data_IF_320549359410
#
_entry.id   IF_320549359410
#
_cell.length_a   1.000
_cell.length_b   1.000
_cell.length_c   1.000
_cell.angle_alpha   90.00
_cell.angle_beta   90.00
_cell.angle_gamma   90.00
#
_symmetry.space_group_name_H-M   'P 1'
#
loop_
_entity.id
_entity.type
_entity.pdbx_description
1 polymer ?
#
# COMPACT_ATOMS: atom_id res chain seq x y z
N UNK A 1 -12.46 4.23 6.20
CA UNK A 1 -10.59 3.39 6.57
C UNK A 1 -10.51 2.67 7.63
N UNK A 2 -11.11 1.46 7.97
CA UNK A 2 -10.87 0.73 9.27
C UNK A 2 -9.27 -0.22 8.80
N UNK A 3 -9.25 -0.34 7.31
CA UNK A 3 -7.75 -1.38 7.41
C UNK A 3 -6.61 -0.69 6.67
N UNK A 4 -6.93 0.77 6.69
CA UNK A 4 -5.39 1.37 5.98
C UNK A 4 -4.58 1.96 7.36
N UNK A 5 -3.24 1.40 7.00
CA UNK A 5 -2.01 1.75 7.84
C UNK A 5 -1.12 2.69 7.03
N UNK A 6 -1.07 4.05 7.88
CA UNK A 6 -0.31 5.16 7.56
C UNK A 6 1.10 4.96 7.76
N UNK A 7 1.98 5.01 6.74
CA UNK A 7 3.44 5.39 7.51
C UNK A 7 3.74 6.61 7.69
N UNK A 8 4.99 6.37 8.69
CA UNK A 8 5.57 7.22 8.73
C UNK A 8 7.02 7.05 7.89
N UNK A 9 8.06 8.11 8.94
CA UNK A 9 8.92 7.91 8.23
C UNK A 9 9.95 6.67 8.67
N UNK A 10 10.07 6.29 9.81
CA UNK A 10 10.68 5.19 10.46
C UNK A 10 9.93 3.80 8.99
N UNK A 11 8.88 3.86 9.01
CA UNK A 11 8.29 2.27 8.39
C UNK A 11 9.13 2.61 6.69
N UNK A 12 9.07 4.05 6.01
CA UNK A 12 10.15 4.33 4.94
C UNK A 12 11.27 3.95 5.13
N UNK A 13 12.03 4.26 6.03
CA UNK A 13 13.51 4.24 6.46
C UNK A 13 13.91 2.39 6.60
N UNK A 14 12.95 2.08 7.18
CA UNK A 14 13.43 0.53 7.12
C UNK A 14 13.37 -0.52 6.67
N UNK A 15 12.68 0.02 4.85
CA UNK A 15 12.82 -0.34 3.48
C UNK A 15 14.08 -0.04 3.04
N UNK A 16 14.75 1.42 3.39
CA UNK A 16 15.99 1.99 2.83
C UNK A 16 17.10 1.78 3.08
N UNK A 17 17.77 0.88 1.56
CA UNK A 17 19.93 1.04 2.40
C UNK A 17 20.49 1.85 2.31
N UNK A 18 20.53 2.84 2.82
CA UNK A 18 21.23 4.22 2.77
C UNK A 18 22.62 3.61 2.21
N UNK A 19 23.79 4.22 1.49
CA UNK A 19 24.68 4.05 1.22
C UNK A 19 25.27 5.17 0.67
N UNK A 20 26.74 5.39 1.10
CA UNK A 20 27.51 6.78 0.92
C UNK A 20 27.95 7.26 -0.53
N UNK A 21 27.27 8.42 -1.04
CA UNK A 21 27.61 9.17 -2.30
C UNK A 21 26.57 9.16 -2.89
N UNK A 22 25.32 8.26 -2.62
CA UNK A 22 23.71 8.78 -3.09
C UNK A 22 23.15 8.83 -2.17
N UNK A 23 21.83 9.88 -2.72
CA UNK A 23 20.91 9.97 -1.76
C UNK A 23 19.84 8.98 -2.43
N UNK A 24 19.15 8.17 -1.84
CA UNK A 24 17.53 6.96 -2.18
C UNK A 24 16.71 8.24 -2.32
N UNK A 25 15.20 7.22 -2.80
CA UNK A 25 14.13 7.98 -2.64
C UNK A 25 13.35 7.96 -1.40
N UNK A 26 13.91 6.46 -0.80
CA UNK A 26 13.37 6.43 0.76
C UNK A 26 13.81 7.56 2.02
N UNK A 27 15.14 7.95 1.56
CA UNK A 27 15.66 9.21 2.41
C UNK A 27 15.06 10.56 2.35
N UNK A 28 14.33 10.48 1.03
CA UNK A 28 13.59 11.85 0.06
C UNK A 28 11.86 11.88 0.48
N UNK A 29 11.31 10.79 0.24
CA UNK A 29 9.58 10.77 0.28
C UNK A 29 9.34 11.57 1.49
N UNK A 30 8.16 11.82 1.39
CA UNK A 30 7.08 12.75 2.38
C UNK A 30 6.53 11.22 3.06
N UNK A 31 6.09 11.34 3.92
CA UNK A 31 5.06 10.86 4.98
C UNK A 31 4.15 11.23 5.64
N UNK A 32 3.18 11.11 5.93
CA UNK A 32 2.29 11.42 6.86
C UNK A 32 2.30 11.66 8.19
N UNK A 33 2.71 12.45 9.11
CA UNK A 33 2.74 12.18 10.76
C UNK A 33 1.11 11.78 11.31
N UNK A 34 0.24 11.96 10.57
CA UNK A 34 -1.06 11.70 11.54
C UNK A 34 -1.54 11.78 10.17
N UNK A 35 -3.24 11.48 10.41
CA UNK A 35 -4.28 11.33 9.30
C UNK A 35 -4.84 12.51 8.94
N UNK A 36 -4.48 13.53 10.17
CA UNK A 36 -5.30 14.92 10.24
C UNK A 36 -3.72 15.88 9.31
N UNK A 37 -3.05 15.54 9.31
CA UNK A 37 -2.14 16.34 8.26
C UNK A 37 -2.82 15.60 6.56
N UNK A 38 -2.64 14.55 5.97
CA UNK A 38 -3.23 14.06 4.83
C UNK A 38 -3.78 15.38 3.86
N UNK A 39 -5.00 16.23 3.82
CA UNK A 39 -5.25 16.88 3.18
C UNK A 39 -4.00 18.47 3.19
N UNK A 40 -3.40 18.73 3.94
CA UNK A 40 -2.13 20.02 4.19
C UNK A 40 -1.22 19.06 2.64
N UNK A 41 -0.74 17.90 3.11
CA UNK A 41 0.27 16.87 2.19
C UNK A 41 -0.59 17.13 0.45
N UNK A 42 -1.52 16.65 0.66
CA UNK A 42 -2.62 16.64 -0.92
C UNK A 42 -2.68 17.40 -1.55
N UNK A 43 -2.48 18.81 -0.67
CA UNK A 43 -2.79 20.05 -1.69
C UNK A 43 -1.28 21.07 -1.54
N UNK A 44 -0.22 20.26 -1.23
CA UNK A 44 1.09 20.79 -1.43
C UNK A 44 1.07 20.70 -3.20
N UNK A 45 1.62 21.81 -3.28
CA UNK A 45 1.96 21.74 -4.62
C UNK A 45 3.36 20.91 -4.95
N UNK A 46 4.52 21.01 -4.31
CA UNK A 46 5.68 20.15 -3.83
C UNK A 46 5.13 18.53 -4.58
N UNK A 47 4.43 18.28 -4.07
CA UNK A 47 3.92 16.73 -4.10
C UNK A 47 3.26 16.74 -5.54
N UNK A 48 3.55 15.20 -6.25
CA UNK A 48 3.08 15.56 -7.36
C UNK A 48 2.48 14.23 -7.65
N UNK A 49 2.74 13.01 -6.54
CA UNK A 49 2.84 11.64 -6.82
C UNK A 49 2.33 10.85 -5.78
N UNK A 50 1.58 10.37 -5.65
CA UNK A 50 0.85 9.76 -4.41
C UNK A 50 0.89 8.03 -4.10
N UNK A 51 1.27 7.35 -3.49
CA UNK A 51 1.44 6.13 -3.73
C UNK A 51 0.95 5.64 -2.49
N UNK A 52 0.03 4.30 -2.25
CA UNK A 52 -0.14 3.56 -1.61
C UNK A 52 -0.61 1.97 -1.80
N UNK A 53 -0.35 1.49 -1.37
CA UNK A 53 -0.52 0.13 -1.54
C UNK A 53 -1.78 -0.78 -1.11
N UNK A 54 -2.03 -1.57 -1.94
CA UNK A 54 -3.42 -2.74 -1.69
C UNK A 54 -2.59 -4.22 -1.75
N UNK A 55 -1.85 -4.37 -0.51
CA UNK A 55 -1.31 -5.46 -0.83
C UNK A 55 -2.07 -7.18 0.02
N UNK A 56 -3.27 -7.56 -1.14
CA UNK A 56 -3.87 -8.38 -1.09
C UNK A 56 -3.83 -9.53 -2.56
N UNK A 57 -4.33 -10.33 -2.24
CA UNK A 57 -4.54 -11.43 -3.12
C UNK A 57 -6.35 -12.18 -3.35
N UNK A 58 -7.04 -11.78 -2.88
CA UNK A 58 -8.41 -11.90 -2.72
C UNK A 58 -9.32 -11.95 -3.47
N UNK A 59 -8.65 -10.66 -4.50
CA UNK A 59 -9.50 -10.44 -5.57
C UNK A 59 -8.82 -11.68 -6.95
N UNK A 60 -7.26 -11.77 -7.23
CA UNK A 60 -6.95 -13.05 -7.36
C UNK A 60 -7.64 -14.00 -7.44
N UNK A 61 -7.77 -14.60 -6.13
CA UNK A 61 -8.54 -16.08 -5.82
C UNK A 61 -9.96 -15.71 -6.32
N UNK A 62 -10.63 -14.96 -5.91
CA UNK A 62 -12.17 -15.01 -6.06
C UNK A 62 -12.14 -14.62 -7.67
N UNK A 63 -11.25 -14.71 -8.80
CA UNK A 63 -11.24 -15.45 -9.95
C UNK A 63 -10.20 -16.14 -10.57
N UNK A 64 -10.18 -17.19 -9.87
CA UNK A 64 -9.90 -18.38 -10.20
C UNK A 64 -8.09 -18.31 -10.34
N UNK A 65 -7.57 -17.14 -10.36
CA UNK A 65 -6.43 -17.02 -10.53
C UNK A 65 -4.83 -17.36 -9.22
N UNK A 66 -3.88 -17.41 -9.57
CA UNK A 66 -2.90 -18.23 -8.29
C UNK A 66 -2.79 -16.90 -7.12
N UNK A 67 -2.75 -17.06 -6.27
CA UNK A 67 -2.68 -16.45 -4.98
C UNK A 67 -0.84 -15.87 -5.16
N UNK A 68 -0.72 -14.55 -4.26
CA UNK A 68 0.64 -14.53 -3.85
C UNK A 68 0.97 -13.41 -4.23
N UNK A 69 -0.20 -12.47 -4.80
CA UNK A 69 -0.52 -11.18 -5.55
C UNK A 69 0.03 -9.91 -4.05
N UNK A 70 -0.54 -10.12 -3.16
CA UNK A 70 -0.45 -9.83 -1.67
C UNK A 70 1.22 -9.52 -0.93
N UNK A 71 2.56 -10.46 -1.63
CA UNK A 71 3.93 -10.20 -1.55
C UNK A 71 4.29 -8.99 -2.20
N UNK A 72 3.59 -8.74 -3.58
CA UNK A 72 3.83 -7.43 -4.25
C UNK A 72 4.38 -6.03 -3.56
N UNK A 73 3.48 -5.83 -3.43
CA UNK A 73 3.92 -4.54 -2.24
C UNK A 73 5.15 -4.22 -1.39
N UNK A 74 5.16 -5.18 -1.16
CA UNK A 74 6.67 -5.04 0.13
C UNK A 74 7.79 -5.52 -1.03
N UNK A 75 7.87 -6.03 -2.08
CA UNK A 75 8.31 -6.56 -3.32
C UNK A 75 9.01 -4.70 -3.45
N UNK A 76 8.03 -4.85 -4.44
CA UNK A 76 7.87 -2.95 -4.89
C UNK A 76 8.60 -2.10 -3.90
N UNK A 77 7.79 -1.73 -2.63
CA UNK A 77 8.65 -0.77 -2.25
C UNK A 77 9.81 -0.86 -1.60
N UNK A 78 10.69 -2.11 -1.28
CA UNK A 78 11.80 -2.42 -1.11
C UNK A 78 12.84 -1.77 -1.97
N UNK A 79 12.04 -2.07 -3.72
CA UNK A 79 12.64 -1.69 -4.64
C UNK A 79 13.16 -0.81 -4.87
N UNK A 80 11.44 0.02 -4.80
CA UNK A 80 11.33 1.69 -5.29
C UNK A 80 12.16 2.62 -4.30
N UNK A 81 11.73 2.44 -3.13
CA UNK A 81 12.52 3.23 -2.24
C UNK A 81 14.04 3.17 -2.04
N UNK A 82 14.73 2.11 -2.81
CA UNK A 82 16.37 2.48 -3.19
C UNK A 82 16.76 2.82 -4.27
N UNK A 83 15.64 3.46 -5.26
CA UNK A 83 16.08 4.07 -6.14
C UNK A 83 16.60 5.12 -6.06
N UNK A 84 17.80 5.80 -6.87
CA UNK A 84 18.35 7.08 -6.88
C UNK A 84 17.41 8.35 -6.76
N UNK A 85 16.93 9.26 -5.98
CA UNK A 85 16.64 10.34 -6.02
C UNK A 85 17.69 11.43 -6.76
N UNK A 86 17.05 11.98 -7.95
CA UNK A 86 17.78 12.36 -8.83
C UNK A 86 17.36 13.78 -9.44
N UNK A 87 17.86 14.27 -10.12
CA UNK A 87 17.61 15.71 -11.18
C UNK A 87 15.97 15.44 -11.62
N UNK A 88 15.79 13.99 -12.55
CA UNK A 88 14.67 13.17 -13.34
C UNK A 88 13.44 12.88 -12.14
N UNK A 89 13.40 12.30 -11.24
CA UNK A 89 12.71 12.06 -10.26
C UNK A 89 13.41 12.36 -8.56
N UNK A 90 12.74 13.55 -8.10
CA UNK A 90 13.25 13.78 -6.78
C UNK A 90 12.42 13.23 -5.43
N UNK A 91 12.71 12.28 -4.86
CA UNK A 91 11.76 11.95 -3.63
C UNK A 91 10.67 12.79 -2.60
N UNK A 92 11.12 14.36 -2.84
CA UNK A 92 10.60 15.36 -2.22
C UNK A 92 9.27 15.83 -2.81
N UNK A 93 9.10 14.83 -4.11
CA UNK A 93 7.77 15.08 -4.55
C UNK A 93 6.85 13.80 -4.86
N UNK A 94 7.19 13.04 -4.33
CA UNK A 94 6.25 11.70 -3.87
C UNK A 94 6.13 11.48 -2.43
N UNK A 95 4.30 11.56 -2.00
CA UNK A 95 3.84 11.44 -0.86
C UNK A 95 3.85 10.10 -0.39
N UNK A 96 4.61 8.94 0.22
CA UNK A 96 4.31 7.85 0.29
C UNK A 96 3.26 7.65 1.65
N UNK A 97 2.11 7.37 1.39
CA UNK A 97 0.80 7.34 2.33
C UNK A 97 0.81 6.37 3.12
N UNK A 98 1.00 5.00 2.94
CA UNK A 98 0.91 3.26 3.76
C UNK A 98 0.72 2.48 2.85
N UNK A 99 -0.48 1.46 3.25
CA UNK A 99 -0.90 0.25 2.86
C UNK A 99 -2.23 -0.38 3.42
N UNK A 100 -3.19 -0.91 2.57
CA UNK A 100 -4.48 -1.18 3.89
C UNK A 100 -3.63 -2.75 4.01
N UNK A 101 -4.40 -3.57 4.84
CA UNK A 101 -3.89 -4.70 5.59
C UNK A 101 -5.28 -5.44 5.31
N UNK A 102 -5.63 -6.11 4.75
CA UNK A 102 -6.80 -6.77 4.72
C UNK A 102 -6.86 -8.68 5.20
N UNK A 103 -5.79 -8.38 6.21
CA UNK A 103 -5.10 -10.06 6.41
C UNK A 103 -6.27 -10.81 7.21
N UNK A 104 -7.12 -9.73 7.92
CA UNK A 104 -7.96 -10.56 8.70
C UNK A 104 -9.51 -10.76 8.08
N UNK A 105 -10.19 -10.16 6.85
CA UNK A 105 -10.72 -10.69 5.73
C UNK A 105 -10.24 -12.16 5.59
N UNK A 106 -8.94 -11.87 4.61
CA UNK A 106 -8.43 -13.20 4.46
C UNK A 106 -8.18 -14.37 5.51
N UNK A 107 -8.25 -14.03 6.66
CA UNK A 107 -8.12 -14.79 7.96
C UNK A 107 -9.26 -15.66 8.28
N UNK A 108 -10.38 -14.58 8.07
CA UNK A 108 -11.99 -15.42 8.29
C UNK A 108 -12.46 -16.33 7.30
N UNK A 109 -11.95 -15.80 5.88
CA UNK A 109 -12.69 -16.26 4.70
C UNK A 109 -11.98 -17.83 4.86
N UNK A 110 -10.34 -17.96 4.67
CA UNK A 110 -9.88 -18.96 4.98
C UNK A 110 -9.84 -20.21 6.30
N UNK A 111 -10.50 -19.72 7.09
CA UNK A 111 -10.65 -20.25 8.85
C UNK A 111 -12.31 -20.85 8.41
N UNK A 112 -13.26 -20.55 7.79
CA UNK A 112 -14.61 -20.52 8.10
C UNK A 112 -15.24 -20.84 7.17
N UNK A 113 -14.71 -20.60 5.57
CA UNK A 113 -15.59 -21.51 4.66
C UNK A 113 -15.56 -23.05 4.90
N UNK A 114 -16.22 -24.03 4.53
CA UNK A 114 -16.50 -25.04 4.18
C UNK A 114 -16.28 -26.02 3.25
N UNK A 115 -16.90 -25.30 2.18
CA UNK A 115 -16.65 -25.67 0.76
C UNK A 115 -15.77 -25.10 -0.51
N UNK A 116 -15.20 -24.95 -1.51
CA UNK A 116 -14.38 -24.27 -2.22
C UNK A 116 -15.62 -23.49 -2.67
N UNK A 117 -16.60 -23.66 -3.13
CA UNK A 117 -18.06 -22.71 -3.44
C UNK A 117 -18.11 -21.64 -2.78
N UNK A 118 -18.59 -22.06 -1.41
CA UNK A 118 -18.49 -20.75 -0.35
C UNK A 118 -17.07 -19.68 0.00
N UNK A 119 -16.02 -20.68 0.12
CA UNK A 119 -14.61 -19.57 -0.09
C UNK A 119 -14.57 -18.93 -1.54
N UNK A 120 -15.15 -18.91 -2.66
CA UNK A 120 -14.98 -18.70 -3.59
C UNK A 120 -15.60 -17.17 -3.25
N UNK A 121 -17.06 -17.59 -3.07
CA UNK A 121 -17.98 -16.73 -3.53
C UNK A 121 -17.56 -15.66 -2.05
N UNK A 122 -17.16 -16.20 -0.91
CA UNK A 122 -16.90 -15.08 0.10
C UNK A 122 -15.72 -14.25 -0.38
N UNK A 123 -14.52 -14.68 -1.26
CA UNK A 123 -13.47 -13.91 -1.95
C UNK A 123 -14.29 -12.68 -2.10
N UNK A 124 -14.89 -13.26 -3.38
CA UNK A 124 -16.08 -12.01 -3.88
C UNK A 124 -16.84 -11.12 -3.87
N UNK A 125 -17.60 -11.85 -2.48
CA UNK A 125 -18.24 -10.30 -1.77
C UNK A 125 -17.21 -9.81 -0.72
N UNK A 126 -16.20 -10.02 -0.29
CA UNK A 126 -14.78 -9.52 0.28
C UNK A 126 -13.99 -8.37 -0.51
N UNK A 127 -14.13 -8.51 -2.36
CA UNK A 127 -13.89 -7.46 -2.70
C UNK A 127 -14.82 -6.25 -2.66
N UNK A 128 -15.86 -6.21 -2.55
CA UNK A 128 -17.11 -5.28 -2.19
C UNK A 128 -16.68 -4.68 -1.67
N UNK A 129 -16.15 -4.76 0.06
CA UNK A 129 -15.74 -4.03 1.12
C UNK A 129 -14.54 -3.83 0.62
N UNK A 130 -13.24 -4.34 0.04
CA UNK A 130 -12.10 -3.63 -0.55
C UNK A 130 -12.18 -2.71 -1.39
N UNK A 131 -13.11 -2.74 -2.04
CA UNK A 131 -13.47 -2.09 -3.23
C UNK A 131 -14.41 -0.09 -2.41
N UNK A 132 -15.44 -0.56 -1.46
CA UNK A 132 -15.52 0.75 -0.95
C UNK A 132 -14.49 1.40 -0.01
N UNK A 133 -13.13 0.73 0.52
CA UNK A 133 -12.76 1.21 1.60
C UNK A 133 -11.67 2.08 0.67
N UNK A 134 -11.18 1.28 -0.61
CA UNK A 134 -10.57 1.68 -1.49
C UNK A 134 -10.70 2.97 -1.85
N UNK A 135 -12.40 2.95 -2.47
CA UNK A 135 -12.76 4.24 -2.80
C UNK A 135 -13.03 5.75 -2.26
N UNK A 136 -13.11 5.23 -0.96
CA UNK A 136 -13.25 6.19 0.18
C UNK A 136 -11.73 7.06 0.38
N UNK A 137 -10.98 6.01 0.01
CA UNK A 137 -9.07 6.85 -0.09
C UNK A 137 -9.43 7.90 -1.25
N UNK A 138 -9.68 7.09 -2.02
CA UNK A 138 -9.18 7.75 -3.54
C UNK A 138 -10.46 9.18 -3.92
N UNK A 139 -11.39 9.12 -3.76
CA UNK A 139 -12.68 10.08 -4.06
C UNK A 139 -12.74 11.51 -2.69
#
# INVERSE_FOLDING_TARGET
>A
MQHFKFYNKQDVLYFTRIRRFETKLGEQVKTPHSPAELGNLLTNPSIKYVIFGIPEDIGVRGNFGLGGADSAWSAFLASFLNTQSNDFLSGGEILVLGHFDFGDLKFLIEQHAHDSEEKLNAYRHAVITIDEEVEELVK
#
